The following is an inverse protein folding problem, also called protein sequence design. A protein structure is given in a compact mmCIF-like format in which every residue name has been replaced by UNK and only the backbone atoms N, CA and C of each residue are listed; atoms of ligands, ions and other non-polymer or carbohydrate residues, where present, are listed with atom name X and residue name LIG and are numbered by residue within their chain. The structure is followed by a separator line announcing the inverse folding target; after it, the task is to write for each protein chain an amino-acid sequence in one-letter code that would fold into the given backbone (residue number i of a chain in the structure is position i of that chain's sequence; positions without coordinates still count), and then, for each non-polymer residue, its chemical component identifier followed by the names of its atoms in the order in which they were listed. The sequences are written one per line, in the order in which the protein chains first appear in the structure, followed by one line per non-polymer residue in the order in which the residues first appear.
data_IF_742141060769
#
_entry.id   IF_742141060769
#
_cell.length_a   1.000
_cell.length_b   1.000
_cell.length_c   1.000
_cell.angle_alpha   90.00
_cell.angle_beta   90.00
_cell.angle_gamma   90.00
#
_symmetry.space_group_name_H-M   'P 1'
#
loop_
_entity.id
_entity.type
_entity.pdbx_description
1 polymer ?
#
# COMPACT_ATOMS: atom_id res chain seq x y z
N UNK A 1 37.37 0.20 -0.77
CA UNK A 1 36.23 0.58 -1.63
C UNK A 1 34.86 0.36 -1.70
N UNK A 2 34.39 -0.99 -1.26
CA UNK A 2 33.17 -1.46 -1.18
C UNK A 2 32.62 -0.50 -0.34
N UNK A 3 32.80 -0.25 0.43
CA UNK A 3 32.22 0.77 2.10
C UNK A 3 31.50 1.28 1.90
N UNK A 4 31.79 2.94 1.07
CA UNK A 4 31.62 4.08 0.53
C UNK A 4 30.33 3.76 -0.11
N UNK A 5 30.44 3.48 -1.37
CA UNK A 5 28.79 2.86 -2.35
C UNK A 5 28.31 1.91 -1.47
N UNK A 6 27.91 1.46 -0.38
CA UNK A 6 27.05 0.58 0.26
C UNK A 6 26.33 1.90 1.31
N UNK A 7 27.10 3.24 1.68
CA UNK A 7 26.60 4.16 2.85
C UNK A 7 25.74 4.75 1.83
N UNK A 8 26.14 5.06 0.82
CA UNK A 8 25.54 5.76 -0.17
C UNK A 8 24.27 5.49 -0.77
N UNK A 9 24.23 4.36 -1.16
CA UNK A 9 23.32 3.19 -1.70
C UNK A 9 22.13 3.13 0.11
N UNK A 10 22.07 2.99 0.78
CA UNK A 10 21.85 2.68 2.02
C UNK A 10 21.10 4.70 2.03
N UNK A 11 21.91 5.54 2.17
CA UNK A 11 21.11 7.10 2.51
C UNK A 11 20.48 7.38 1.47
N UNK A 12 20.61 6.42 -0.03
CA UNK A 12 19.48 7.05 -1.23
C UNK A 12 18.06 6.39 -1.00
N UNK A 13 18.55 5.08 0.23
CA UNK A 13 17.13 4.13 0.17
C UNK A 13 16.21 4.83 1.76
N UNK A 14 16.98 5.38 2.48
CA UNK A 14 16.59 6.14 3.49
C UNK A 14 15.69 7.09 3.32
N UNK A 15 16.10 8.02 2.62
CA UNK A 15 15.93 9.51 1.65
C UNK A 15 14.69 8.97 0.97
N UNK A 16 14.31 7.78 0.31
CA UNK A 16 13.33 7.52 -0.58
C UNK A 16 12.05 7.05 0.35
N UNK A 17 12.65 5.88 1.35
CA UNK A 17 11.58 5.77 2.47
C UNK A 17 10.80 6.56 2.96
N UNK A 18 11.60 7.52 3.75
CA UNK A 18 11.14 8.92 4.01
C UNK A 18 10.40 9.59 3.17
N UNK A 19 10.24 10.15 1.96
CA UNK A 19 9.53 10.57 0.88
C UNK A 19 8.19 9.57 0.80
N UNK A 20 7.96 8.74 0.67
CA UNK A 20 7.22 7.42 1.01
C UNK A 20 6.16 7.38 2.32
N UNK A 21 6.76 7.59 3.24
CA UNK A 21 6.44 7.48 4.21
C UNK A 21 6.11 5.90 4.96
N UNK A 22 7.01 5.32 4.72
CA UNK A 22 6.82 3.58 4.23
C UNK A 22 7.75 3.23 5.35
N UNK A 23 6.80 2.80 5.85
CA UNK A 23 6.84 1.65 7.36
C UNK A 23 5.81 0.25 6.92
N UNK A 24 6.91 -0.27 6.76
CA UNK A 24 6.18 -2.09 6.59
C UNK A 24 6.13 -2.13 7.78
N UNK A 25 4.58 -3.27 7.92
CA UNK A 25 4.05 -3.59 8.70
C UNK A 25 4.46 -5.12 8.88
N UNK A 26 4.99 -5.23 10.16
CA UNK A 26 5.37 -7.17 10.45
C UNK A 26 4.39 -7.64 10.12
N UNK A 27 4.84 -8.91 9.43
CA UNK A 27 3.71 -10.11 9.38
C UNK A 27 3.07 -10.29 10.99
N UNK A 28 3.85 -10.29 11.94
CA UNK A 28 3.07 -10.53 12.75
C UNK A 28 2.22 -9.92 13.49
N UNK A 29 1.94 -8.41 13.22
CA UNK A 29 0.83 -7.43 13.36
C UNK A 29 -0.12 -8.06 12.59
N UNK A 30 -0.08 -8.10 11.27
CA UNK A 30 -1.26 -9.09 10.62
C UNK A 30 -1.79 -11.08 11.53
N UNK A 31 -0.76 -11.42 11.71
CA UNK A 31 -0.74 -12.88 12.06
C UNK A 31 -1.84 -12.52 13.81
N UNK A 32 -0.95 -11.62 14.70
CA UNK A 32 -1.62 -11.49 15.99
C UNK A 32 -3.02 -10.51 15.76
N UNK A 33 -3.30 -9.88 15.04
CA UNK A 33 -4.79 -8.47 15.62
C UNK A 33 -5.48 -9.03 13.83
N UNK A 34 -5.24 -8.95 12.47
CA UNK A 34 -5.92 -9.14 11.63
C UNK A 34 -6.63 -10.41 11.34
N UNK A 35 -5.44 -11.60 11.52
CA UNK A 35 -5.89 -13.19 10.62
C UNK A 35 -6.87 -13.34 11.65
N UNK A 36 -6.82 -13.53 12.99
CA UNK A 36 -7.93 -14.22 13.55
C UNK A 36 -9.55 -14.03 13.52
N UNK A 37 -9.87 -12.27 12.77
CA UNK A 37 -10.84 -11.47 12.64
C UNK A 37 -11.50 -12.22 11.24
N UNK A 38 -10.88 -12.70 10.03
CA UNK A 38 -10.98 -12.92 8.56
C UNK A 38 -10.70 -14.18 8.67
N UNK A 39 -9.84 -15.38 9.42
CA UNK A 39 -9.41 -16.26 9.08
C UNK A 39 -10.91 -17.01 8.38
N UNK A 40 -11.97 -17.28 9.12
CA UNK A 40 -12.41 -18.33 8.97
C UNK A 40 -13.68 -17.69 7.28
N UNK A 41 -13.87 -16.46 6.88
CA UNK A 41 -14.48 -16.02 5.53
C UNK A 41 -13.17 -15.65 4.26
N UNK A 42 -12.06 -16.29 4.87
CA UNK A 42 -10.77 -15.87 3.46
C UNK A 42 -11.53 -16.28 2.27
N UNK A 43 -12.14 -16.92 1.91
CA UNK A 43 -13.00 -17.40 0.55
C UNK A 43 -13.95 -16.86 0.27
N UNK A 44 -14.28 -15.89 1.21
CA UNK A 44 -15.30 -15.10 0.63
C UNK A 44 -15.20 -13.96 -0.07
N UNK A 45 -14.35 -13.33 0.51
CA UNK A 45 -13.58 -12.11 -0.44
C UNK A 45 -12.90 -11.77 -1.15
N UNK A 46 -12.50 -10.71 -1.94
CA UNK A 46 -11.29 -10.21 -2.45
C UNK A 46 -10.55 -9.74 -1.67
N UNK A 47 -9.55 -9.79 -1.32
CA UNK A 47 -8.31 -9.59 -0.50
C UNK A 47 -7.65 -8.57 -1.25
N UNK A 48 -7.85 -7.21 -0.69
CA UNK A 48 -6.94 -6.09 -1.56
C UNK A 48 -6.23 -4.69 -1.12
N UNK A 49 -5.03 -5.37 -0.90
CA UNK A 49 -3.69 -3.94 -0.57
C UNK A 49 -3.10 -3.31 -1.55
N UNK A 50 -3.64 -2.06 -1.52
CA UNK A 50 -3.79 -0.45 -2.53
C UNK A 50 -2.15 0.04 -2.37
N UNK A 51 -1.96 -0.73 -0.93
CA UNK A 51 -0.24 0.28 -0.90
C UNK A 51 0.22 -1.09 -0.61
N UNK A 52 0.71 -1.92 -0.99
CA UNK A 52 1.02 -3.44 -0.76
C UNK A 52 2.47 -3.50 -0.14
N UNK A 53 3.42 -2.71 -0.53
CA UNK A 53 4.74 -3.14 0.06
C UNK A 53 4.97 -4.36 -0.33
N UNK A 54 5.75 -5.29 0.31
CA UNK A 54 6.41 -6.41 0.48
C UNK A 54 5.24 -6.88 0.13
N UNK A 55 3.66 -6.84 0.48
CA UNK A 55 2.75 -7.94 0.61
C UNK A 55 2.39 -8.67 2.43
N UNK A 56 3.25 -8.07 3.13
CA UNK A 56 2.66 -8.33 4.05
C UNK A 56 1.45 -8.29 5.33
N UNK A 57 0.42 -7.87 4.60
CA UNK A 57 -0.58 -7.53 5.02
C UNK A 57 -1.72 -8.51 4.63
N UNK A 58 -1.13 -9.30 3.39
CA UNK A 58 -2.54 -10.24 2.90
C UNK A 58 -1.45 -11.13 2.18
N UNK A 59 -0.25 -11.51 1.82
CA UNK A 59 0.23 -12.90 1.37
C UNK A 59 0.39 -13.57 2.63
N UNK A 60 0.35 -13.18 3.58
CA UNK A 60 0.28 -14.24 4.78
C UNK A 60 -0.98 -15.31 4.76
N UNK A 61 -2.11 -14.83 4.73
CA UNK A 61 -3.32 -15.57 4.18
C UNK A 61 -2.74 -17.17 3.09
N UNK A 62 -1.93 -16.90 2.67
CA UNK A 62 -1.61 -18.11 1.76
C UNK A 62 -1.81 -19.41 2.72
N UNK A 63 -0.86 -18.85 4.47
CA UNK A 63 -0.72 -19.68 5.14
C UNK A 63 -2.09 -20.57 5.46
N UNK A 64 -3.06 -19.99 5.47
CA UNK A 64 -4.58 -20.54 5.43
C UNK A 64 -4.99 -21.57 4.79
N UNK A 65 -3.97 -21.70 3.76
CA UNK A 65 -4.77 -21.91 2.49
C UNK A 65 -4.01 -23.48 2.15
N UNK A 66 -4.36 -24.88 1.93
CA UNK A 66 -3.81 -25.78 1.23
C UNK A 66 -2.96 -25.51 0.70
N UNK A 67 -2.02 -26.04 -0.04
CA UNK A 67 -1.12 -25.79 -1.13
C UNK A 67 -1.52 -26.09 -2.45
N UNK A 68 -2.30 -27.47 -2.64
CA UNK A 68 -2.68 -27.36 -3.89
C UNK A 68 -4.04 -26.35 -4.43
N UNK A 69 -4.87 -25.86 -3.40
CA UNK A 69 -5.71 -24.77 -3.33
C UNK A 69 -4.96 -23.22 -3.83
N UNK A 70 -3.79 -22.97 -3.22
CA UNK A 70 -3.05 -21.56 -3.34
C UNK A 70 -3.32 -20.84 -4.08
N UNK A 71 -2.94 -21.55 -5.59
CA UNK A 71 -3.33 -21.21 -6.83
C UNK A 71 -3.88 -20.80 -7.04
N UNK A 72 -5.08 -21.58 -6.54
CA UNK A 72 -6.58 -20.85 -7.58
C UNK A 72 -7.36 -19.69 -6.62
N UNK A 73 -6.70 -19.54 -4.78
CA UNK A 73 -6.89 -18.76 -4.29
C UNK A 73 -6.01 -17.51 -4.34
N UNK A 74 -5.11 -17.67 -4.57
CA UNK A 74 -4.40 -16.32 -5.30
C UNK A 74 -5.02 -15.62 -6.68
N UNK A 75 -5.26 -16.43 -7.10
CA UNK A 75 -5.55 -15.75 -8.83
C UNK A 75 -7.39 -15.18 -8.12
N UNK A 76 -8.13 -15.30 -7.82
CA UNK A 76 -9.38 -15.59 -7.11
C UNK A 76 -9.57 -14.40 -6.38
N UNK A 77 -8.83 -14.78 -5.44
CA UNK A 77 -8.96 -13.53 -3.74
C UNK A 77 -7.78 -12.74 -2.94
N UNK A 78 -6.45 -12.67 -4.20
CA UNK A 78 -5.37 -11.47 -3.58
C UNK A 78 -5.02 -10.50 -4.87
N UNK A 79 -5.54 -9.17 -4.55
CA UNK A 79 -4.77 -8.40 -5.38
C UNK A 79 -4.22 -7.11 -4.64
N UNK A 80 -2.89 -7.10 -5.25
CA UNK A 80 -1.63 -6.15 -4.88
C UNK A 80 -1.17 -5.46 -5.40
N UNK A 81 -0.80 -3.77 -4.70
CA UNK A 81 -0.53 -2.49 -5.80
C UNK A 81 0.08 -1.86 -5.29
N UNK A 82 1.61 -1.71 -5.54
CA UNK A 82 1.82 -0.37 -5.06
C UNK A 82 2.66 0.27 -6.11
N UNK A 83 3.25 1.74 -6.11
CA UNK A 83 3.72 2.37 -6.86
C UNK A 83 5.27 2.19 -7.25
N UNK A 84 5.91 1.42 -6.18
CA UNK A 84 7.03 1.19 -6.39
C UNK A 84 7.64 -0.16 -6.74
N UNK A 85 8.20 -0.04 -7.87
CA UNK A 85 8.87 -1.38 -8.59
C UNK A 85 9.02 -2.23 -7.70
N UNK A 86 10.27 -1.54 -7.44
CA UNK A 86 10.98 -2.43 -6.06
C UNK A 86 10.17 -3.16 -5.16
N UNK A 87 9.29 -2.87 -4.67
CA UNK A 87 8.05 -3.52 -3.45
C UNK A 87 7.26 -4.52 -4.32
N UNK A 88 6.81 -4.16 -5.61
CA UNK A 88 6.17 -5.02 -6.37
C UNK A 88 6.93 -6.24 -6.75
N UNK A 89 8.68 -5.94 -7.43
CA UNK A 89 8.92 -7.28 -7.17
C UNK A 89 9.42 -8.45 -6.06
N UNK A 90 9.57 -7.65 -4.84
CA UNK A 90 9.83 -7.99 -3.97
C UNK A 90 8.35 -8.88 -3.08
N UNK A 91 7.01 -8.29 -3.10
CA UNK A 91 5.70 -8.97 -3.06
C UNK A 91 5.39 -10.31 -3.70
N UNK A 92 5.94 -9.60 -5.05
CA UNK A 92 6.14 -11.31 -6.61
C UNK A 92 7.01 -11.98 -5.81
N UNK A 93 7.98 -11.91 -5.08
CA UNK A 93 9.76 -12.95 -4.88
C UNK A 93 8.86 -13.64 -3.63
N UNK A 94 8.31 -12.88 -2.93
CA UNK A 94 7.05 -13.19 -1.22
C UNK A 94 6.09 -14.25 -2.20
N UNK A 95 5.10 -13.66 -2.85
CA UNK A 95 4.20 -14.73 -3.51
C UNK A 95 4.82 -16.24 -3.92
N UNK A 96 6.12 -16.35 -4.70
CA UNK A 96 6.82 -17.23 -5.36
C UNK A 96 7.11 -18.55 -3.87
N UNK A 97 7.21 -17.74 -2.78
CA UNK A 97 8.08 -18.69 -1.90
C UNK A 97 6.53 -19.06 -1.16
N UNK A 98 5.66 -18.56 -1.10
CA UNK A 98 3.87 -19.32 -0.56
C UNK A 98 3.48 -20.71 -1.62
N UNK A 99 3.83 -21.09 -2.98
CA UNK A 99 3.82 -22.10 -4.06
C UNK A 99 3.17 -20.90 -5.07
N UNK A 100 3.01 -19.82 -5.75
CA UNK A 100 2.42 -19.27 -6.59
C UNK A 100 3.39 -18.72 -7.35
N UNK A 101 3.26 -19.42 -8.81
CA UNK A 101 4.11 -19.06 -9.88
C UNK A 101 4.22 -17.84 -10.19
N UNK A 102 5.53 -17.15 -10.75
CA UNK A 102 5.75 -15.74 -10.92
C UNK A 102 4.80 -15.09 -12.23
N UNK A 103 4.87 -16.11 -13.16
CA UNK A 103 3.09 -15.74 -14.38
C UNK A 103 1.96 -15.41 -13.61
N UNK A 104 1.94 -16.07 -12.72
CA UNK A 104 0.19 -15.73 -11.99
C UNK A 104 0.61 -14.65 -11.33
N UNK A 105 1.79 -14.53 -10.06
CA UNK A 105 1.91 -13.51 -9.28
C UNK A 105 1.82 -12.07 -9.65
N UNK A 106 2.67 -11.82 -10.94
CA UNK A 106 2.70 -10.80 -11.75
C UNK A 106 1.48 -10.18 -12.50
N UNK A 107 0.21 -11.19 -11.93
CA UNK A 107 -1.23 -10.57 -12.69
C UNK A 107 -1.63 -10.34 -11.70
N UNK A 108 -1.72 -10.43 -10.07
CA UNK A 108 -2.36 -9.77 -9.43
C UNK A 108 -1.24 -9.06 -8.24
N UNK A 109 -0.12 -8.67 -8.38
CA UNK A 109 0.68 -7.92 -8.08
C UNK A 109 0.84 -7.03 -9.32
N UNK A 110 0.57 -5.86 -9.03
CA UNK A 110 1.18 -4.66 -10.05
C UNK A 110 1.51 -3.15 -9.54
N UNK A 111 2.42 -3.14 -10.49
CA UNK A 111 3.16 -1.19 -10.07
C UNK A 111 1.72 -0.46 -10.77
N UNK A 112 1.20 0.21 -9.46
CA UNK A 112 -0.26 1.22 -10.09
C UNK A 112 0.22 2.77 -9.02
N UNK A 113 0.17 3.51 -9.28
CA UNK A 113 -0.71 4.95 -8.93
C UNK A 113 -2.14 4.74 -8.46
N UNK A 114 -2.36 4.03 -7.27
CA UNK A 114 -3.43 3.55 -6.59
C UNK A 114 -4.81 4.73 -6.88
N UNK A 115 -4.21 6.02 -6.03
CA UNK A 115 -4.27 7.26 -5.78
C UNK A 115 -5.26 7.97 -6.79
N UNK A 116 -4.16 8.12 -8.11
CA UNK A 116 -4.31 8.38 -9.84
C UNK A 116 -5.00 7.74 -10.71
N UNK A 117 -4.68 6.37 -10.41
CA UNK A 117 -5.67 5.40 -11.51
C UNK A 117 -5.90 4.15 -10.34
N UNK A 118 -7.31 4.52 -10.11
CA UNK A 118 -7.76 3.07 -9.12
C UNK A 118 -8.19 2.21 -10.34
N UNK A 119 -7.97 0.95 -9.43
CA UNK A 119 -8.10 -0.44 -10.61
C UNK A 119 -9.75 -0.47 -10.64
N UNK A 120 -10.30 -0.25 -11.87
CA UNK A 120 -11.71 -0.53 -12.23
C UNK A 120 -12.11 -1.83 -12.03
N UNK A 121 -11.33 -3.17 -12.80
CA UNK A 121 -11.80 -4.56 -12.32
C UNK A 121 -12.25 -4.42 -11.43
N UNK A 122 -11.50 -3.87 -9.99
CA UNK A 122 -12.22 -4.20 -8.69
C UNK A 122 -13.35 -4.48 -8.28
N UNK A 123 -14.24 -3.27 -9.48
CA UNK A 123 -15.25 -3.28 -9.24
C UNK A 123 -16.66 -4.39 -9.84
N UNK A 124 -15.73 -5.35 -10.73
CA UNK A 124 -16.35 -6.27 -11.43
C UNK A 124 -16.10 -8.08 -10.71
N UNK A 125 -14.95 -7.47 -9.41
CA UNK A 125 -14.54 -8.73 -8.99
C UNK A 125 -15.57 -9.74 -9.04
N UNK A 126 -15.34 -11.43 -8.77
CA UNK A 126 -16.37 -12.26 -8.70
C UNK A 126 -16.28 -12.83 -7.13
N UNK A 127 -15.89 -12.21 -6.39
CA UNK A 127 -16.29 -11.77 -4.76
C UNK A 127 -16.18 -10.42 -4.74
N UNK A 128 -16.70 -10.00 -3.38
CA UNK A 128 -17.13 -8.52 -2.53
C UNK A 128 -15.11 -8.35 -2.32
N UNK A 129 -14.78 -7.03 -2.63
CA UNK A 129 -13.75 -6.59 -2.29
C UNK A 129 -13.31 -6.26 -0.88
N UNK A 130 -12.58 -6.67 -0.24
CA UNK A 130 -12.14 -6.32 1.31
C UNK A 130 -10.53 -5.33 1.72
N UNK A 131 -10.53 -4.71 1.91
CA UNK A 131 -9.70 -3.98 1.89
C UNK A 131 -8.46 -4.17 3.24
N UNK A 132 -7.68 -4.42 2.93
CA UNK A 132 -6.78 -5.02 4.27
C UNK A 132 -5.46 -4.06 3.52
N UNK A 133 -5.09 -2.68 4.19
CA UNK A 133 -4.09 -2.19 3.89
C UNK A 133 -3.47 -0.57 5.10
N UNK A 134 -2.49 -0.86 5.18
CA UNK A 134 -1.71 0.34 5.80
C UNK A 134 -0.99 1.17 4.94
N UNK A 135 -1.63 2.38 4.81
CA UNK A 135 -1.21 3.25 3.93
C UNK A 135 -0.20 4.25 4.34
N UNK A 136 0.44 5.10 2.99
CA UNK A 136 1.58 5.61 3.72
C UNK A 136 1.61 6.79 4.53
N UNK A 137 1.54 6.69 5.89
CA UNK A 137 1.43 8.34 6.61
C UNK A 137 2.07 9.21 5.82
N UNK A 138 1.96 10.20 4.86
CA UNK A 138 2.60 11.16 5.07
C UNK A 138 1.76 12.24 5.82
N UNK A 139 2.74 13.16 7.01
CA UNK A 139 2.18 13.50 7.60
C UNK A 139 2.21 15.00 6.64
N UNK A 140 0.84 15.51 7.31
CA UNK A 140 0.40 17.17 5.98
C UNK A 140 1.35 17.77 6.24
N UNK A 141 1.63 18.64 7.09
CA UNK A 141 2.70 19.34 7.96
C UNK A 141 4.12 19.05 7.39
N UNK A 142 4.41 17.90 6.88
CA UNK A 142 6.09 17.48 5.93
C UNK A 142 5.43 18.11 4.29
N UNK A 143 4.25 17.52 3.78
CA UNK A 143 4.36 18.13 2.43
C UNK A 143 4.22 19.62 2.17
N UNK A 144 3.56 20.51 3.55
CA UNK A 144 3.75 21.79 3.62
C UNK A 144 5.09 22.10 3.54
N UNK A 145 5.78 21.84 4.51
CA UNK A 145 7.59 22.03 4.78
C UNK A 145 8.03 21.93 3.86
N UNK A 146 8.03 20.68 2.79
CA UNK A 146 8.93 20.85 1.79
C UNK A 146 8.36 21.58 0.73
N UNK A 147 7.20 21.83 0.22
CA UNK A 147 6.97 23.09 -0.95
C UNK A 147 7.41 24.45 -0.35
N UNK A 148 7.20 24.75 0.98
CA UNK A 148 7.66 25.74 1.35
C UNK A 148 9.40 26.37 1.14
N UNK A 149 9.72 24.84 1.54
CA UNK A 149 11.73 24.95 1.52
C UNK A 149 12.05 24.97 0.19
N UNK A 150 10.97 24.01 -0.77
CA UNK A 150 11.71 24.35 -2.28
C UNK A 150 11.10 26.04 -2.77
N UNK A 151 10.02 26.12 -2.40
CA UNK A 151 9.47 27.98 -3.15
C UNK A 151 10.93 28.78 -2.27
N UNK A 152 11.33 28.79 -0.86
CA UNK A 152 12.19 29.51 -1.07
C UNK A 152 13.38 29.49 -1.63
N UNK A 153 13.99 28.31 -1.85
CA UNK A 153 15.12 27.57 -2.96
C UNK A 153 14.83 28.14 -4.83
N UNK A 154 14.25 28.59 -5.06
CA UNK A 154 13.23 29.07 -6.17
C UNK A 154 13.22 30.55 -6.05
N UNK A 155 12.94 31.31 -5.14
CA UNK A 155 13.07 32.61 -4.97
C UNK A 155 11.49 33.22 -4.82
N UNK A 156 10.74 32.38 -4.65
CA UNK A 156 8.88 32.39 -4.62
C UNK A 156 8.94 33.13 -3.38
N UNK A 157 8.34 34.12 -2.97
CA UNK A 157 7.90 35.07 -1.75
C UNK A 157 6.93 33.80 -1.04
N UNK A 158 7.31 34.18 0.49
CA UNK A 158 6.67 33.17 1.40
C UNK A 158 5.53 33.25 1.40
N UNK A 159 4.61 34.83 0.71
CA UNK A 159 3.13 35.26 1.02
C UNK A 159 2.45 34.80 -0.33
N UNK A 160 3.69 34.17 -1.39
CA UNK A 160 2.74 34.07 -2.69
C UNK A 160 2.30 32.18 -3.00
N UNK A 161 3.53 31.48 -2.25
CA UNK A 161 3.76 30.46 -1.95
C UNK A 161 2.18 29.52 -1.00
N UNK A 162 2.26 30.76 -0.11
CA UNK A 162 0.91 30.26 0.91
C UNK A 162 -0.22 30.54 0.38
N UNK A 163 -0.45 31.48 -0.26
CA UNK A 163 -1.74 31.95 -1.48
C UNK A 163 -2.55 30.90 -1.78
N UNK A 164 -1.10 29.97 -3.34
CA UNK A 164 -1.70 28.85 -4.00
C UNK A 164 -1.80 28.02 -3.48
N UNK A 165 -1.86 27.62 -1.94
CA UNK A 165 -1.66 26.73 -1.25
C UNK A 165 -3.49 26.12 -0.85
N UNK A 166 -3.48 27.57 0.32
CA UNK A 166 -5.13 28.18 0.81
C UNK A 166 -5.80 27.88 -0.31
N UNK A 167 -5.68 28.13 -1.90
CA UNK A 167 -6.94 27.82 -2.77
C UNK A 167 -6.39 26.03 -3.06
N UNK A 168 -5.75 25.21 -3.00
CA UNK A 168 -6.27 24.14 -2.86
C UNK A 168 -6.58 23.49 -1.92
N UNK A 169 -6.45 24.38 -0.17
CA UNK A 169 -6.87 24.04 0.47
C UNK A 169 -8.73 24.20 0.75
N UNK A 170 -9.04 25.05 -0.37
CA UNK A 170 -10.46 24.63 -0.68
C UNK A 170 -11.42 23.56 -1.15
N UNK A 171 -10.49 22.47 -1.55
CA UNK A 171 -11.39 21.35 -1.99
C UNK A 171 -12.08 20.70 -0.94
N UNK A 172 -13.03 21.02 -0.45
CA UNK A 172 -13.76 20.40 0.16
C UNK A 172 -14.46 19.09 0.05
N UNK A 173 -13.68 18.39 -0.85
CA UNK A 173 -13.63 17.22 -1.56
C UNK A 173 -13.56 15.87 -0.78
N UNK A 174 -13.16 15.55 0.03
CA UNK A 174 -12.41 14.37 0.75
C UNK A 174 -13.34 14.54 2.23
N UNK A 175 -14.57 14.61 2.03
CA UNK A 175 -15.66 13.78 3.05
C UNK A 175 -15.57 12.45 3.90
N UNK A 176 -15.04 12.06 2.66
CA UNK A 176 -15.75 10.13 2.29
C UNK A 176 -14.30 9.24 3.07
N UNK A 177 -13.00 9.52 3.03
CA UNK A 177 -12.07 8.85 3.65
C UNK A 177 -11.60 8.68 5.19
N UNK A 178 -12.12 9.06 5.93
CA UNK A 178 -11.98 9.10 7.45
C UNK A 178 -13.23 8.71 8.34
N UNK A 179 -13.57 7.59 7.41
CA UNK A 179 -14.96 6.86 8.36
C UNK A 179 -14.49 5.49 8.44
N UNK A 180 -13.45 5.35 8.28
CA UNK A 180 -13.26 3.75 8.47
C UNK A 180 -12.25 3.39 9.77
N UNK A 181 -11.60 4.05 10.45
CA UNK A 181 -10.74 3.96 11.47
C UNK A 181 -11.73 4.02 12.65
N UNK A 182 -12.80 4.00 13.13
CA UNK A 182 -13.89 4.02 14.32
C UNK A 182 -14.85 2.70 13.68
N UNK A 183 -14.37 1.61 13.96
CA UNK A 183 -15.48 0.42 14.10
C UNK A 183 -16.39 0.73 15.69
N UNK A 184 -17.86 0.80 15.57
CA UNK A 184 -18.39 -0.51 14.63
C UNK A 184 -19.32 -0.48 14.54
N UNK A 185 -20.02 -1.79 13.79
CA UNK A 185 -21.00 -2.63 12.94
C UNK A 185 -20.96 -3.54 12.56
N UNK A 186 -21.01 -4.81 12.38
CA UNK A 186 -22.02 -5.10 13.02
C UNK A 186 -23.91 -4.83 12.29
N UNK A 187 -23.91 -5.48 11.07
CA UNK A 187 -24.96 -6.07 10.67
C UNK A 187 -25.14 -7.53 10.10
N UNK A 188 -26.28 -7.83 10.42
CA UNK A 188 -26.59 -9.51 9.66
C UNK A 188 -26.05 -9.55 8.50
#
# INVERSE_FOLDING_TARGET
MKSIYKIEEEIIRNKKRRRFGAHLTSIDIFKEFILPEIKEHIWEYSWIDLFAGEGNLVLPLLECVELEKRIKFFKEHIFLFDIQEQMVKKAISNAEKYGVPYNIAKKNIQKRDTLKDYPEFIKTLKYPPFHITNPPYLYLGYIQKKAISNAEKYGVPYNIAKKNIQKRDTLKDYPEFIKTLKYPRLFL
#
